data_IF_712574187619
#
_entry.id   IF_712574187619
#
_cell.length_a   1.000
_cell.length_b   1.000
_cell.length_c   1.000
_cell.angle_alpha   90.00
_cell.angle_beta   90.00
_cell.angle_gamma   90.00
#
_symmetry.space_group_name_H-M   'P 1'
#
loop_
_entity.id
_entity.type
_entity.pdbx_description
1 polymer ?
#
# COMPACT_ATOMS: atom_id res chain seq x y z
N UNK A 1 -44.18 15.69 -5.32
CA UNK A 1 -43.61 15.53 -3.82
C UNK A 1 -43.41 14.09 -3.47
N UNK A 2 -44.67 13.22 -2.92
CA UNK A 2 -44.67 11.53 -2.96
C UNK A 2 -43.60 10.62 -3.46
N UNK A 3 -43.91 10.72 -4.76
CA UNK A 3 -43.11 9.85 -5.83
C UNK A 3 -41.69 10.27 -6.41
N UNK A 4 -41.26 11.64 -6.21
CA UNK A 4 -39.81 11.67 -6.32
C UNK A 4 -38.86 11.08 -5.35
N UNK A 5 -39.40 11.57 -3.52
CA UNK A 5 -38.52 10.67 -3.10
C UNK A 5 -38.37 9.29 -2.40
N UNK A 6 -39.55 8.38 -3.53
CA UNK A 6 -39.31 6.92 -3.60
C UNK A 6 -38.46 6.58 -4.61
N UNK A 7 -38.49 7.19 -5.51
CA UNK A 7 -37.65 7.20 -6.47
C UNK A 7 -35.98 6.98 -6.02
N UNK A 8 -35.86 7.98 -5.36
CA UNK A 8 -34.12 7.99 -5.05
C UNK A 8 -33.86 6.87 -3.79
N UNK A 9 -34.46 6.84 -3.35
CA UNK A 9 -34.75 5.76 -2.37
C UNK A 9 -34.35 4.05 -3.12
N UNK A 10 -35.15 4.22 -4.39
CA UNK A 10 -34.91 2.76 -4.91
C UNK A 10 -33.14 2.65 -5.45
N UNK A 11 -33.05 4.13 -6.36
CA UNK A 11 -32.15 4.53 -6.60
C UNK A 11 -30.83 4.19 -5.91
N UNK A 12 -30.72 4.65 -4.72
CA UNK A 12 -29.99 4.70 -3.23
C UNK A 12 -29.75 3.15 -2.66
N UNK A 13 -30.76 2.35 -2.48
CA UNK A 13 -30.46 1.11 -2.15
C UNK A 13 -30.53 0.37 -3.24
N UNK A 14 -30.83 0.64 -4.53
CA UNK A 14 -29.77 -0.29 -5.73
C UNK A 14 -28.51 0.33 -5.93
N UNK A 15 -27.76 1.21 -5.30
CA UNK A 15 -26.72 1.65 -5.74
C UNK A 15 -26.13 1.22 -4.43
N UNK A 16 -26.61 0.85 -3.10
CA UNK A 16 -25.90 0.65 -2.12
C UNK A 16 -26.03 -0.95 -1.84
N UNK A 17 -26.94 -1.29 -2.62
CA UNK A 17 -27.36 -2.97 -2.80
C UNK A 17 -26.07 -3.46 -3.65
N UNK A 18 -25.17 -3.09 -4.83
CA UNK A 18 -24.36 -3.07 -5.53
C UNK A 18 -23.28 -2.79 -4.67
N UNK A 19 -23.10 -1.78 -4.22
CA UNK A 19 -21.70 -1.57 -2.91
C UNK A 19 -21.70 -2.48 -1.87
N UNK A 20 -23.12 -2.85 -1.20
CA UNK A 20 -22.89 -3.96 -0.19
C UNK A 20 -22.74 -5.04 -0.33
N UNK A 21 -21.36 -5.86 -1.15
CA UNK A 21 -20.85 -6.81 -1.01
C UNK A 21 -19.86 -6.99 -0.06
N UNK A 22 -19.80 -7.23 1.12
CA UNK A 22 -18.81 -7.47 2.11
C UNK A 22 -18.38 -9.17 2.00
N UNK A 23 -17.67 -9.32 1.06
CA UNK A 23 -16.93 -10.88 1.24
C UNK A 23 -16.58 -11.27 2.74
N UNK A 24 -17.31 -11.40 3.75
CA UNK A 24 -17.19 -11.56 5.18
C UNK A 24 -17.53 -13.01 5.14
N UNK A 25 -17.21 -13.97 4.69
CA UNK A 25 -17.47 -15.59 4.42
C UNK A 25 -17.01 -15.86 6.57
N UNK A 26 -17.60 -15.16 7.32
CA UNK A 26 -16.99 -16.19 8.88
C UNK A 26 -18.10 -17.54 8.66
N UNK A 27 -17.49 -18.82 8.86
CA UNK A 27 -18.28 -19.78 9.73
C UNK A 27 -18.27 -19.81 11.13
N UNK A 28 -19.73 -19.53 12.18
CA UNK A 28 -19.76 -19.89 13.27
C UNK A 28 -19.46 -21.25 13.31
N UNK A 29 -19.18 -21.22 14.82
CA UNK A 29 -17.97 -22.62 15.25
C UNK A 29 -18.55 -22.84 16.58
N UNK A 30 -18.57 -23.40 17.76
CA UNK A 30 -19.32 -22.99 19.07
C UNK A 30 -18.17 -22.93 20.30
N UNK A 31 -18.86 -22.58 21.33
CA UNK A 31 -17.40 -21.75 22.13
C UNK A 31 -17.03 -22.61 22.97
N UNK A 32 -15.92 -22.51 23.81
CA UNK A 32 -14.73 -23.25 24.09
C UNK A 32 -15.73 -24.14 25.37
N UNK A 33 -15.07 -25.47 25.59
CA UNK A 33 -15.53 -26.51 26.74
C UNK A 33 -13.78 -26.07 27.60
N UNK A 34 -13.82 -25.65 28.56
CA UNK A 34 -12.53 -25.54 29.24
C UNK A 34 -12.14 -27.14 29.33
N UNK A 35 -10.57 -27.12 29.23
CA UNK A 35 -9.74 -27.99 30.12
C UNK A 35 -8.36 -27.68 30.59
N UNK A 36 -8.06 -27.73 31.37
CA UNK A 36 -6.06 -27.47 31.97
C UNK A 36 -5.64 -28.58 31.40
N UNK A 37 -4.90 -28.43 30.82
CA UNK A 37 -3.40 -29.19 30.96
C UNK A 37 -2.09 -28.19 30.58
N UNK A 38 -1.77 -28.31 31.89
CA UNK A 38 0.10 -28.09 32.16
C UNK A 38 1.01 -29.00 31.19
N UNK A 39 1.41 -28.16 29.91
CA UNK A 39 3.22 -28.87 29.26
C UNK A 39 4.03 -27.79 29.02
N UNK A 40 5.14 -27.97 29.72
CA UNK A 40 6.47 -27.79 29.43
C UNK A 40 7.03 -27.06 28.27
N UNK A 41 7.49 -25.67 29.11
CA UNK A 41 8.71 -25.33 27.89
C UNK A 41 9.57 -25.35 27.95
N UNK A 42 9.58 -25.71 26.31
CA UNK A 42 10.78 -26.33 25.92
C UNK A 42 10.93 -25.00 24.91
N UNK A 43 12.06 -23.94 25.64
CA UNK A 43 12.42 -23.02 25.30
C UNK A 43 14.22 -23.02 24.35
N UNK A 44 13.61 -23.42 23.33
CA UNK A 44 14.74 -23.63 22.07
C UNK A 44 14.63 -22.02 21.75
N UNK A 45 16.29 -21.67 21.88
CA UNK A 45 16.69 -20.50 21.15
C UNK A 45 16.03 -19.58 20.35
N UNK A 46 14.83 -18.60 19.96
CA UNK A 46 14.70 -17.89 18.99
C UNK A 46 15.32 -16.80 18.94
N UNK A 47 15.79 -16.16 17.90
CA UNK A 47 16.02 -15.46 17.11
C UNK A 47 15.08 -13.90 17.86
N UNK A 48 15.82 -13.31 18.59
CA UNK A 48 15.27 -12.22 19.33
C UNK A 48 14.73 -11.31 18.04
N UNK A 49 13.34 -12.05 17.79
CA UNK A 49 12.63 -11.18 16.79
C UNK A 49 11.60 -10.18 17.38
N UNK A 50 11.73 -9.06 17.34
CA UNK A 50 10.38 -8.07 17.33
C UNK A 50 9.17 -8.37 17.75
N UNK A 51 8.45 -8.78 18.37
CA UNK A 51 7.06 -8.79 18.33
C UNK A 51 6.30 -7.79 17.64
N UNK A 52 4.82 -8.64 16.75
CA UNK A 52 3.80 -8.17 16.05
C UNK A 52 3.56 -6.82 16.69
N UNK A 53 3.30 -5.76 15.80
CA UNK A 53 2.51 -4.56 15.96
C UNK A 53 3.55 -3.54 17.24
N UNK A 54 4.61 -3.73 17.35
CA UNK A 54 5.99 -2.98 17.66
C UNK A 54 6.97 -3.07 16.45
N UNK A 55 7.71 -1.37 16.70
CA UNK A 55 8.97 -1.38 15.96
C UNK A 55 10.17 -1.98 17.09
N UNK A 56 11.24 -2.16 16.83
CA UNK A 56 12.80 -2.02 17.58
C UNK A 56 12.79 -0.85 18.41
N UNK A 57 13.24 -0.91 19.75
CA UNK A 57 13.06 0.48 20.38
C UNK A 57 13.61 1.57 19.81
N UNK A 58 13.19 2.91 19.80
CA UNK A 58 13.49 4.47 19.13
C UNK A 58 13.42 4.17 17.51
N UNK A 59 12.99 3.11 17.08
CA UNK A 59 12.58 3.12 15.28
C UNK A 59 11.35 3.89 15.35
N UNK A 60 10.83 3.81 15.87
CA UNK A 60 9.00 4.68 16.12
C UNK A 60 9.05 6.07 16.08
N UNK A 61 10.35 6.56 17.33
CA UNK A 61 10.37 7.90 17.22
C UNK A 61 10.98 8.54 16.46
N UNK A 62 12.73 7.64 15.53
CA UNK A 62 13.47 8.51 14.18
C UNK A 62 12.18 8.27 13.61
N UNK A 63 11.49 7.39 12.70
CA UNK A 63 10.14 7.50 11.90
C UNK A 63 9.45 8.62 12.00
N UNK A 64 8.99 8.99 12.96
CA UNK A 64 8.24 10.00 13.22
C UNK A 64 8.98 11.58 13.49
N UNK A 65 10.43 11.63 13.13
CA UNK A 65 10.67 12.64 13.08
C UNK A 65 11.98 13.28 11.68
N UNK A 66 11.31 11.68 11.12
CA UNK A 66 11.89 12.16 9.49
C UNK A 66 11.47 13.11 8.42
N UNK A 67 12.03 13.74 7.97
CA UNK A 67 11.57 14.99 7.10
C UNK A 67 11.39 13.89 5.61
N UNK A 68 10.28 13.06 5.01
CA UNK A 68 9.86 12.88 3.86
C UNK A 68 10.05 13.76 2.73
N UNK A 69 9.37 14.84 2.96
CA UNK A 69 9.32 15.86 1.73
C UNK A 69 10.12 16.17 0.82
N UNK A 70 11.27 16.08 1.08
CA UNK A 70 11.90 16.08 -0.19
C UNK A 70 12.03 14.53 -1.36
N UNK A 71 11.51 13.58 -0.26
CA UNK A 71 11.43 12.04 -1.25
C UNK A 71 10.02 11.78 -1.80
N UNK A 72 9.30 12.44 -0.97
CA UNK A 72 7.75 11.94 -1.45
C UNK A 72 7.35 12.21 -3.00
N UNK A 73 7.66 13.15 -3.55
CA UNK A 73 7.60 13.76 -5.04
C UNK A 73 8.89 13.35 -6.39
N UNK A 74 9.77 12.51 -5.77
CA UNK A 74 10.89 11.68 -6.65
C UNK A 74 10.08 11.35 -7.14
N UNK A 75 10.39 10.84 -8.42
CA UNK A 75 9.86 9.95 -9.74
C UNK A 75 10.17 8.98 -9.63
N UNK A 76 9.92 7.56 -9.32
CA UNK A 76 10.29 6.35 -9.60
C UNK A 76 9.42 5.24 -11.03
N UNK A 77 10.20 4.94 -11.55
CA UNK A 77 9.47 4.01 -12.87
C UNK A 77 9.05 2.72 -12.10
N UNK A 78 7.49 2.04 -11.89
CA UNK A 78 7.51 0.63 -11.58
C UNK A 78 6.45 0.19 -12.24
N UNK A 79 6.37 -0.41 -12.68
CA UNK A 79 5.65 -1.51 -13.64
C UNK A 79 5.39 -0.56 -14.86
N UNK A 80 6.31 0.05 -15.56
CA UNK A 80 6.34 0.92 -17.07
C UNK A 80 5.34 2.17 -16.85
N UNK A 81 5.34 2.52 -15.16
CA UNK A 81 4.61 3.80 -15.17
C UNK A 81 5.32 4.53 -13.99
N UNK A 82 5.70 6.06 -14.70
CA UNK A 82 6.60 6.72 -13.38
C UNK A 82 5.23 7.51 -12.67
N UNK A 83 5.85 7.01 -11.62
CA UNK A 83 4.38 7.77 -10.23
C UNK A 83 5.58 8.29 -9.12
N UNK A 84 5.28 9.05 -8.22
CA UNK A 84 5.66 9.56 -6.99
C UNK A 84 5.85 8.61 -6.25
N UNK A 85 6.98 9.29 -5.31
CA UNK A 85 8.07 8.14 -4.58
C UNK A 85 7.15 7.45 -3.26
N UNK A 86 6.09 8.97 -2.86
CA UNK A 86 4.83 8.41 -2.10
C UNK A 86 3.76 7.00 -2.32
N UNK A 87 3.72 7.30 -3.69
CA UNK A 87 2.62 5.73 -4.31
C UNK A 87 3.33 4.77 -4.23
N UNK A 88 4.85 4.76 -4.70
CA UNK A 88 5.41 3.20 -4.90
C UNK A 88 5.95 2.87 -3.64
N UNK A 89 6.14 3.86 -2.07
CA UNK A 89 6.20 3.29 -0.70
C UNK A 89 5.11 2.24 -0.70
N UNK A 90 3.56 2.83 -0.47
CA UNK A 90 2.44 2.69 -0.34
C UNK A 90 2.36 1.33 -1.12
N UNK A 91 2.90 0.97 -2.20
CA UNK A 91 2.23 -0.02 -2.91
C UNK A 91 3.23 -1.25 -2.58
N UNK A 92 4.68 -0.41 -2.32
CA UNK A 92 5.65 -1.89 -1.63
C UNK A 92 5.24 -2.13 -0.49
N UNK A 93 5.07 -1.36 0.32
CA UNK A 93 4.61 -1.64 1.88
C UNK A 93 3.19 -2.64 2.36
N UNK A 94 2.60 -1.84 1.14
CA UNK A 94 0.82 -2.82 0.62
C UNK A 94 1.67 -4.44 0.21
N UNK A 95 2.61 -4.76 -0.37
CA UNK A 95 3.04 -5.61 -1.12
C UNK A 95 3.55 -6.43 -0.57
N UNK A 96 4.84 -6.05 0.55
CA UNK A 96 5.29 -6.53 1.41
C UNK A 96 4.49 -7.12 2.95
N UNK A 97 3.29 -6.31 3.67
CA UNK A 97 2.99 -6.34 4.63
C UNK A 97 1.67 -6.84 4.11
N UNK A 98 0.96 -6.38 3.37
CA UNK A 98 -0.36 -6.81 3.18
C UNK A 98 -1.53 -5.75 3.50
N UNK A 99 -1.04 -4.31 4.21
CA UNK A 99 -1.66 -2.87 4.62
C UNK A 99 -0.52 -2.14 4.12
N UNK A 100 -1.30 -0.68 4.08
CA UNK A 100 -0.35 0.62 3.44
C UNK A 100 0.10 0.98 4.78
N UNK A 101 0.61 0.76 5.86
CA UNK A 101 1.00 1.08 7.05
C UNK A 101 1.41 0.14 7.82
N UNK A 102 2.17 0.42 8.87
CA UNK A 102 2.88 -0.77 9.89
C UNK A 102 2.62 0.36 11.58
N UNK A 103 3.03 0.46 12.63
CA UNK A 103 2.79 0.52 14.03
C UNK A 103 2.42 2.29 13.97
N UNK A 104 1.92 2.46 13.10
CA UNK A 104 1.47 3.76 12.47
C UNK A 104 1.54 4.75 11.94
N UNK A 105 2.95 4.74 11.64
CA UNK A 105 4.32 4.98 10.44
C UNK A 105 3.50 5.52 9.32
N UNK A 106 4.37 6.48 8.99
CA UNK A 106 4.67 7.11 7.62
C UNK A 106 4.79 5.18 6.32
N UNK A 107 3.53 5.66 5.59
CA UNK A 107 4.54 4.47 4.83
C UNK A 107 5.87 4.50 3.63
N UNK A 108 6.05 5.91 3.55
CA UNK A 108 7.54 6.62 2.63
C UNK A 108 8.34 6.26 4.32
N UNK A 109 8.31 6.51 5.06
CA UNK A 109 9.31 6.67 6.25
C UNK A 109 9.38 4.69 6.25
N UNK A 110 8.62 4.06 6.50
CA UNK A 110 8.53 2.75 6.85
C UNK A 110 9.46 2.48 5.55
N UNK A 111 8.75 2.20 4.75
CA UNK A 111 9.57 1.92 3.54
C UNK A 111 10.83 2.40 3.38
N UNK A 112 11.81 3.60 3.59
CA UNK A 112 12.86 4.02 3.73
C UNK A 112 13.66 3.15 5.03
N UNK A 113 13.08 3.03 5.83
CA UNK A 113 13.58 2.25 7.23
C UNK A 113 13.86 0.77 6.29
N UNK A 114 13.14 -0.13 5.66
CA UNK A 114 13.23 -0.96 5.19
C UNK A 114 14.30 -1.35 4.37
N UNK A 115 14.38 0.04 3.63
CA UNK A 115 15.31 -0.19 2.42
C UNK A 115 16.65 -0.02 2.93
N UNK A 116 17.17 1.08 4.23
CA UNK A 116 18.14 1.52 4.57
C UNK A 116 18.71 0.48 5.52
N UNK A 117 17.72 0.35 6.49
CA UNK A 117 18.02 -0.48 8.06
C UNK A 117 17.63 -1.60 7.75
N UNK A 118 17.70 -2.37 6.41
CA UNK A 118 16.99 -3.66 5.80
C UNK A 118 17.21 -4.87 6.75
N UNK A 119 18.69 -5.13 7.82
CA UNK A 119 18.80 -6.18 8.35
C UNK A 119 17.88 -5.85 10.08
N UNK A 120 17.97 -4.91 10.76
CA UNK A 120 16.68 -4.75 11.59
C UNK A 120 15.13 -4.80 11.16
N UNK A 121 14.86 -4.13 10.01
CA UNK A 121 13.52 -4.79 9.56
C UNK A 121 13.29 -6.15 9.56
N UNK A 122 14.30 -6.90 8.85
CA UNK A 122 13.91 -8.22 8.73
C UNK A 122 14.27 -8.76 9.95
N UNK A 123 14.02 -8.48 10.99
CA UNK A 123 13.72 -9.64 12.28
C UNK A 123 12.41 -9.23 12.98
N UNK A 124 11.87 -8.06 12.37
CA UNK A 124 10.39 -7.71 13.09
C UNK A 124 9.39 -8.49 12.69
N UNK A 125 8.62 -9.36 13.37
CA UNK A 125 7.12 -10.07 13.04
C UNK A 125 6.13 -8.64 12.39
N UNK A 126 6.22 -8.44 11.15
CA UNK A 126 5.71 -7.72 10.26
C UNK A 126 4.32 -8.39 9.36
N UNK A 127 5.01 -9.94 8.91
CA UNK A 127 4.23 -10.19 7.88
C UNK A 127 3.22 -11.61 8.53
N UNK A 128 1.94 -11.03 8.13
CA UNK A 128 0.87 -11.85 8.64
C UNK A 128 0.33 -12.77 7.42
N UNK A 129 -0.08 -13.97 8.32
CA UNK A 129 0.03 -15.30 7.85
C UNK A 129 -1.22 -15.76 8.03
N UNK A 130 -2.29 -15.54 6.70
CA UNK A 130 -3.72 -15.78 6.91
C UNK A 130 -4.12 -17.65 6.71
N UNK A 131 -3.39 -18.40 5.91
CA UNK A 131 -3.60 -19.26 5.42
C UNK A 131 -3.14 -20.66 6.53
N UNK A 132 -3.92 -21.25 6.97
CA UNK A 132 -3.88 -22.13 7.69
C UNK A 132 -2.57 -23.02 7.77
N UNK A 133 -2.58 -23.81 6.53
CA UNK A 133 -1.48 -24.54 6.10
C UNK A 133 -0.07 -24.00 6.50
N UNK A 134 -0.45 -22.81 5.86
CA UNK A 134 0.83 -21.55 5.87
C UNK A 134 1.40 -21.64 7.43
N UNK A 135 0.59 -21.69 8.21
CA UNK A 135 1.05 -21.42 9.62
C UNK A 135 1.36 -22.50 9.99
N UNK A 136 1.06 -24.08 10.21
CA UNK A 136 1.44 -25.00 9.92
C UNK A 136 3.05 -25.20 9.96
N UNK A 137 3.10 -25.18 8.26
CA UNK A 137 4.41 -25.37 7.59
C UNK A 137 5.35 -24.45 8.01
N UNK A 138 5.02 -23.31 8.42
CA UNK A 138 6.06 -22.00 9.70
C UNK A 138 6.01 -22.53 10.92
N UNK A 139 5.16 -23.63 11.58
CA UNK A 139 5.65 -23.53 13.17
C UNK A 139 5.24 -22.50 13.34
N UNK A 140 3.98 -21.77 12.96
CA UNK A 140 3.25 -20.27 13.92
C UNK A 140 2.18 -20.96 14.41
N UNK A 141 2.08 -19.93 15.71
CA UNK A 141 0.74 -20.37 16.52
C UNK A 141 -0.74 -19.63 15.56
N UNK A 142 -1.60 -19.96 15.36
CA UNK A 142 -2.80 -19.38 14.98
C UNK A 142 -2.91 -18.17 16.14
N UNK A 143 -3.02 -18.03 17.61
CA UNK A 143 -2.98 -16.71 18.29
C UNK A 143 -1.97 -15.57 17.81
N UNK A 144 -0.77 -16.28 17.28
CA UNK A 144 0.25 -14.48 16.56
C UNK A 144 0.89 -15.31 15.56
N UNK A 145 -0.29 -14.95 14.23
CA UNK A 145 0.09 -15.23 13.15
C UNK A 145 0.91 -14.47 12.23
N UNK A 146 1.71 -13.87 12.70
CA UNK A 146 3.10 -12.83 11.95
C UNK A 146 4.31 -13.85 12.00
N UNK A 147 5.21 -13.20 11.38
CA UNK A 147 6.07 -13.76 11.00
C UNK A 147 7.14 -12.52 10.35
N UNK A 148 8.32 -12.65 10.45
CA UNK A 148 9.51 -11.97 10.21
C UNK A 148 10.23 -12.34 8.52
N UNK A 149 10.81 -10.97 8.20
CA UNK A 149 11.46 -12.00 6.19
C UNK A 149 12.39 -12.84 6.74
N UNK A 150 13.65 -12.60 7.81
CA UNK A 150 14.40 -13.34 8.27
C UNK A 150 13.72 -15.14 8.78
N UNK A 151 13.25 -14.69 9.48
CA UNK A 151 12.44 -16.68 9.74
C UNK A 151 11.83 -16.84 8.38
N UNK A 152 11.19 -16.12 7.35
CA UNK A 152 11.06 -16.69 6.59
C UNK A 152 11.96 -17.36 5.22
N UNK A 153 12.93 -16.66 5.63
CA UNK A 153 14.29 -17.42 4.87
C UNK A 153 14.75 -18.20 5.66
N UNK A 154 14.76 -18.44 6.52
CA UNK A 154 15.73 -19.47 7.63
C UNK A 154 14.89 -20.63 7.52
N UNK A 155 13.81 -20.48 6.69
CA UNK A 155 12.78 -21.74 7.24
C UNK A 155 12.71 -22.60 6.60
N UNK A 156 13.54 -23.45 5.99
CA UNK A 156 14.07 -24.63 4.88
C UNK A 156 12.69 -25.81 4.48
N UNK A 157 11.94 -25.69 5.52
CA UNK A 157 10.73 -26.39 5.37
C UNK A 157 10.05 -25.71 3.90
N UNK A 158 9.33 -24.32 4.56
CA UNK A 158 9.50 -23.41 3.41
C UNK A 158 9.84 -23.05 2.10
N UNK A 159 10.97 -23.22 2.26
CA UNK A 159 11.89 -23.43 1.10
C UNK A 159 11.85 -24.63 -0.04
N UNK A 160 12.02 -25.49 0.78
CA UNK A 160 11.61 -26.76 -0.03
C UNK A 160 10.33 -27.03 -0.81
N UNK A 161 9.19 -26.05 0.20
CA UNK A 161 8.16 -26.64 -0.57
C UNK A 161 7.63 -25.87 -1.64
N UNK A 162 8.34 -24.12 -1.55
CA UNK A 162 8.11 -23.36 -2.48
C UNK A 162 8.87 -23.72 -3.92
N UNK A 163 10.40 -24.32 -3.44
CA UNK A 163 11.03 -24.92 -4.71
C UNK A 163 10.38 -25.72 -5.14
N UNK A 164 9.51 -26.81 -4.54
CA UNK A 164 8.78 -27.93 -5.10
C UNK A 164 7.92 -27.73 -6.04
N UNK A 165 6.87 -26.19 -5.28
CA UNK A 165 5.67 -25.34 -6.08
C UNK A 165 6.62 -25.23 -7.37
N UNK A 166 7.48 -24.41 -7.34
CA UNK A 166 8.17 -23.78 -8.60
C UNK A 166 8.43 -24.37 -9.89
N UNK A 167 8.63 -25.89 -9.77
CA UNK A 167 8.99 -26.68 -10.48
C UNK A 167 8.34 -27.36 -10.90
N UNK A 168 6.74 -27.38 -10.46
CA UNK A 168 5.26 -28.16 -10.59
C UNK A 168 4.09 -26.90 -11.52
N UNK A 169 4.33 -25.69 -10.74
CA UNK A 169 3.27 -24.62 -11.06
C UNK A 169 3.72 -24.06 -12.74
N UNK A 170 5.07 -24.77 -13.43
CA UNK A 170 4.75 -24.31 -14.59
C UNK A 170 3.10 -25.10 -15.63
N UNK A 171 2.86 -24.05 -15.92
CA UNK A 171 1.36 -24.86 -16.92
C UNK A 171 0.11 -25.35 -15.72
N UNK A 172 0.30 -25.15 -14.23
CA UNK A 172 -0.85 -25.59 -13.44
C UNK A 172 -1.59 -24.23 -12.94
N UNK A 173 -3.22 -24.56 -12.80
CA UNK A 173 -3.43 -23.38 -11.76
C UNK A 173 -3.39 -23.99 -10.18
N UNK A 174 -2.88 -23.11 -9.88
CA UNK A 174 -2.71 -23.38 -8.11
C UNK A 174 -3.43 -23.31 -6.96
N UNK A 175 -3.99 -24.22 -6.28
CA UNK A 175 -4.72 -24.33 -5.38
C UNK A 175 -4.48 -22.98 -4.19
N UNK A 176 -5.33 -22.91 -3.46
CA UNK A 176 -5.58 -21.93 -2.33
C UNK A 176 -4.34 -21.46 -1.27
N UNK A 177 -3.74 -23.01 -1.06
CA UNK A 177 -2.65 -23.08 -0.03
C UNK A 177 -1.64 -22.74 -0.69
N UNK A 178 -1.48 -23.08 -1.97
CA UNK A 178 0.43 -22.86 -3.00
C UNK A 178 -0.03 -21.91 -3.72
N UNK A 179 -1.05 -21.02 -3.35
CA UNK A 179 -1.30 -19.84 -3.82
C UNK A 179 -0.95 -18.95 -2.91
N UNK A 180 -0.70 -19.76 -1.53
CA UNK A 180 -0.29 -18.80 -0.29
C UNK A 180 0.98 -18.47 -0.12
N UNK A 181 1.70 -19.86 -0.37
CA UNK A 181 2.93 -20.39 -0.29
C UNK A 181 4.07 -19.13 -1.31
N UNK A 182 3.27 -19.21 -2.90
CA UNK A 182 4.02 -18.12 -3.56
C UNK A 182 3.90 -16.64 -3.79
N UNK A 183 2.54 -16.45 -2.63
CA UNK A 183 2.67 -15.00 -2.65
C UNK A 183 3.07 -14.68 -1.55
N UNK A 184 3.52 -15.48 -0.12
CA UNK A 184 4.23 -15.25 0.54
C UNK A 184 6.43 -15.28 0.00
N UNK A 185 6.34 -16.19 -0.66
CA UNK A 185 7.58 -16.03 -1.86
C UNK A 185 7.86 -14.96 -2.00
N UNK A 186 6.80 -14.75 -2.58
CA UNK A 186 6.73 -13.17 -3.78
C UNK A 186 7.21 -11.79 -2.78
N UNK A 187 6.74 -11.88 -1.42
CA UNK A 187 7.26 -10.91 -0.55
C UNK A 187 8.31 -11.12 -0.03
N UNK A 188 8.88 -12.13 0.16
CA UNK A 188 10.12 -12.44 0.86
C UNK A 188 11.39 -12.03 -0.42
N UNK A 189 10.68 -12.42 -1.70
CA UNK A 189 11.95 -12.01 -2.74
C UNK A 189 11.39 -9.92 -2.88
N UNK A 190 10.54 -10.13 -2.80
CA UNK A 190 10.56 -8.47 -2.77
C UNK A 190 11.06 -7.61 -1.72
N UNK A 191 11.31 -8.34 -0.73
CA UNK A 191 11.83 -7.83 0.54
C UNK A 191 13.71 -7.48 -0.05
N UNK A 192 14.25 -8.76 -0.18
CA UNK A 192 15.32 -8.81 -0.82
C UNK A 192 15.90 -7.82 -1.97
N UNK A 193 15.19 -7.49 -2.99
CA UNK A 193 15.02 -7.03 -4.12
C UNK A 193 14.83 -5.47 -4.07
N UNK A 194 14.39 -4.75 -2.83
CA UNK A 194 14.31 -3.54 -2.82
C UNK A 194 15.05 -2.38 -2.93
N UNK A 195 15.73 -2.60 -3.31
CA UNK A 195 17.22 -1.48 -4.66
C UNK A 195 16.87 -1.84 -5.34
N UNK A 196 16.69 -2.67 -6.20
CA UNK A 196 16.62 -3.39 -7.38
C UNK A 196 15.32 -2.67 -8.19
N UNK A 197 13.91 -2.67 -7.47
CA UNK A 197 12.49 -1.98 -7.77
C UNK A 197 12.70 -0.70 -7.46
N UNK A 198 14.05 -0.14 -6.90
CA UNK A 198 13.97 1.28 -6.55
C UNK A 198 15.02 1.87 -7.90
N UNK A 199 13.81 2.05 -9.77
CA UNK A 199 14.50 2.70 -10.72
C UNK A 199 13.65 4.02 -10.82
N UNK A 200 14.71 5.28 -10.11
CA UNK A 200 14.60 6.20 -10.25
C UNK A 200 15.76 7.15 -10.64
N UNK A 201 16.79 6.45 -11.73
CA UNK A 201 17.52 6.85 -13.22
C UNK A 201 17.20 6.83 -13.97
N UNK A 202 17.12 7.72 -15.06
CA UNK A 202 16.47 7.87 -16.03
C UNK A 202 17.70 6.85 -17.51
N UNK A 203 17.24 6.25 -18.33
CA UNK A 203 18.14 5.46 -19.30
C UNK A 203 19.10 6.75 -20.10
N UNK A 204 20.57 6.62 -20.06
CA UNK A 204 21.36 7.34 -21.08
C UNK A 204 20.25 7.43 -22.39
N UNK A 205 20.57 8.97 -23.53
CA UNK A 205 19.85 9.04 -24.56
C UNK A 205 20.02 8.17 -25.30
N UNK A 206 21.16 7.20 -25.88
CA UNK A 206 21.16 6.80 -26.81
C UNK A 206 21.47 5.38 -25.93
N UNK A 207 20.46 4.98 -25.33
CA UNK A 207 20.44 3.21 -24.90
C UNK A 207 19.48 2.86 -25.37
N UNK A 208 18.19 3.51 -26.43
CA UNK A 208 17.36 2.57 -26.82
C UNK A 208 16.09 2.30 -26.07
N UNK A 209 16.06 2.15 -24.50
CA UNK A 209 14.80 1.81 -23.82
C UNK A 209 14.20 3.00 -22.78
N UNK A 210 13.62 2.83 -22.71
CA UNK A 210 12.72 4.26 -21.65
C UNK A 210 12.71 3.62 -20.37
N UNK A 211 13.40 2.34 -20.08
CA UNK A 211 13.33 1.65 -18.80
C UNK A 211 14.07 2.02 -17.77
N UNK A 212 14.03 2.66 -16.43
CA UNK A 212 14.48 3.67 -15.51
C UNK A 212 15.41 2.41 -14.76
N UNK A 213 16.66 3.25 -14.43
CA UNK A 213 17.69 2.53 -13.85
C UNK A 213 17.52 2.35 -12.29
N UNK A 214 18.07 1.18 -11.67
CA UNK A 214 18.31 1.39 -10.40
C UNK A 214 18.76 2.58 -9.51
N UNK A 215 18.48 3.10 -8.36
CA UNK A 215 19.80 4.17 -7.92
C UNK A 215 20.95 3.68 -7.51
N UNK A 216 20.69 2.94 -6.58
CA UNK A 216 21.62 1.78 -6.18
C UNK A 216 22.39 0.64 -6.93
N UNK A 217 22.53 0.49 -7.80
CA UNK A 217 22.93 -0.63 -8.61
C UNK A 217 24.48 -1.01 -8.32
N UNK A 218 24.67 -2.33 -8.12
CA UNK A 218 26.12 -2.84 -7.83
C UNK A 218 26.25 -3.69 -8.86
N UNK A 219 25.34 -3.85 -9.87
CA UNK A 219 25.55 -5.10 -11.03
C UNK A 219 25.04 -4.07 -12.30
N UNK A 220 25.77 -4.65 -13.43
CA UNK A 220 25.06 -3.79 -14.46
C UNK A 220 25.64 -2.79 -14.80
N UNK A 221 26.53 -2.42 -14.31
CA UNK A 221 27.33 -0.42 -14.39
C UNK A 221 27.90 -0.67 -15.90
N UNK A 222 28.51 -2.06 -16.52
CA UNK A 222 29.33 -2.57 -17.65
C UNK A 222 28.36 -1.84 -18.82
N UNK A 223 27.18 -2.03 -18.39
CA UNK A 223 26.31 -1.21 -20.03
C UNK A 223 25.76 0.15 -19.76
N UNK A 224 26.48 0.74 -18.60
CA UNK A 224 26.51 2.13 -18.53
C UNK A 224 27.34 3.03 -17.96
N UNK A 225 29.03 3.06 -18.69
CA UNK A 225 29.94 3.54 -17.90
C UNK A 225 29.91 5.02 -17.55
N UNK A 226 28.89 5.57 -18.24
CA UNK A 226 28.68 6.86 -17.99
C UNK A 226 28.27 7.22 -16.60
N UNK A 227 27.06 6.63 -16.03
CA UNK A 227 26.55 6.12 -14.89
C UNK A 227 27.76 5.74 -13.88
N UNK A 228 28.54 4.95 -13.72
CA UNK A 228 29.64 4.82 -12.66
C UNK A 228 29.72 5.63 -11.53
N UNK A 229 30.15 6.78 -11.86
CA UNK A 229 30.61 8.38 -10.91
C UNK A 229 29.26 8.32 -10.20
N UNK A 230 27.99 8.29 -10.98
CA UNK A 230 26.37 8.80 -10.22
C UNK A 230 26.61 7.02 -9.10
N UNK A 231 26.35 6.08 -9.15
CA UNK A 231 26.12 5.29 -8.40
C UNK A 231 27.42 4.77 -7.30
N UNK A 232 28.86 5.44 -7.52
CA UNK A 232 29.48 5.79 -6.80
C UNK A 232 29.21 7.03 -5.33
N UNK A 233 28.64 7.64 -6.28
CA UNK A 233 27.95 9.13 -5.30
C UNK A 233 26.82 8.68 -4.34
N UNK A 234 25.89 8.27 -5.37
CA UNK A 234 24.80 7.64 -4.46
C UNK A 234 24.71 6.20 -3.43
N UNK A 235 25.73 5.36 -3.76
CA UNK A 235 26.43 4.66 -2.96
C UNK A 235 26.68 4.93 -1.29
N UNK A 236 27.67 6.18 -1.64
CA UNK A 236 28.18 6.75 -0.60
C UNK A 236 27.29 7.43 0.25
N UNK A 237 26.06 8.21 0.04
CA UNK A 237 25.21 9.05 0.24
C UNK A 237 24.16 7.87 0.67
N UNK A 238 24.09 6.23 0.18
CA UNK A 238 23.00 5.26 1.24
C UNK A 238 23.86 4.81 1.83
N UNK A 239 25.25 4.42 2.49
CA UNK A 239 25.95 4.26 3.59
C UNK A 239 25.58 5.24 4.34
N UNK A 240 25.23 6.81 4.19
CA UNK A 240 25.51 7.54 5.14
C UNK A 240 24.12 7.36 5.59
N UNK A 241 23.09 6.60 5.00
CA UNK A 241 21.61 7.28 5.62
C UNK A 241 21.58 5.94 6.50
N UNK A 242 22.30 4.83 5.68
CA UNK A 242 22.08 3.31 6.55
C UNK A 242 22.73 3.77 8.11
N UNK A 243 23.98 4.06 8.28
CA UNK A 243 24.44 5.04 9.47
C UNK A 243 24.06 5.31 10.44
N UNK A 244 23.42 6.61 10.25
CA UNK A 244 22.08 7.22 10.62
C UNK A 244 21.23 6.53 11.05
N UNK A 245 20.44 5.72 9.86
CA UNK A 245 19.12 4.72 11.04
C UNK A 245 19.77 3.83 11.62
N UNK A 246 21.02 3.48 11.32
CA UNK A 246 21.54 2.49 13.00
C UNK A 246 21.94 2.96 14.24
N UNK A 247 22.24 4.76 13.63
CA UNK A 247 22.77 5.28 15.10
C UNK A 247 21.61 5.93 15.45
N UNK A 248 20.06 5.54 15.58
CA UNK A 248 18.71 6.39 15.44
C UNK A 248 18.98 8.10 15.13
N UNK A 249 19.97 8.47 14.88
CA UNK A 249 20.41 9.80 14.54
C UNK A 249 19.32 10.94 13.50
N UNK A 250 17.87 11.02 14.06
CA UNK A 250 17.37 11.72 13.10
C UNK A 250 17.20 12.65 12.20
N UNK A 251 18.48 13.65 12.76
CA UNK A 251 19.13 14.76 12.01
C UNK A 251 20.02 13.98 11.50
N UNK A 252 21.25 13.80 11.39
CA UNK A 252 21.88 12.52 10.88
C UNK A 252 21.15 12.47 9.28
N UNK A 253 20.14 11.60 9.44
CA UNK A 253 19.35 10.47 8.86
C UNK A 253 18.33 11.95 7.96
N UNK A 254 17.74 13.13 8.44
CA UNK A 254 17.16 13.60 7.70
C UNK A 254 18.08 14.71 7.06
N UNK A 255 19.40 14.77 7.27
CA UNK A 255 20.67 15.38 6.16
C UNK A 255 20.94 14.61 4.91
N UNK A 256 21.13 13.30 5.80
CA UNK A 256 21.60 12.21 4.32
C UNK A 256 20.23 12.45 3.48
N UNK A 257 19.08 11.83 3.73
CA UNK A 257 18.55 11.78 2.85
C UNK A 257 18.32 12.75 1.96
N UNK A 258 18.05 14.36 2.48
CA UNK A 258 18.29 15.61 1.88
C UNK A 258 19.33 15.52 0.51
N UNK A 259 20.43 14.83 1.14
CA UNK A 259 21.51 15.21 0.16
C UNK A 259 21.35 13.99 -1.04
N UNK A 260 20.76 12.91 -1.01
CA UNK A 260 20.66 11.82 -1.82
C UNK A 260 19.34 12.40 -2.28
N UNK A 261 18.11 12.63 -1.93
CA UNK A 261 17.17 12.86 -2.44
C UNK A 261 17.60 14.20 -3.83
N UNK A 262 18.24 15.22 -3.38
CA UNK A 262 18.91 16.31 -4.32
C UNK A 262 19.61 15.60 -5.48
N UNK A 263 20.59 15.09 -5.06
CA UNK A 263 21.32 14.11 -6.11
C UNK A 263 20.74 13.28 -7.07
N UNK A 264 19.21 12.54 -6.56
CA UNK A 264 18.50 11.68 -7.48
C UNK A 264 17.61 12.97 -8.15
N UNK A 265 17.10 13.71 -7.60
CA UNK A 265 16.46 14.89 -7.97
C UNK A 265 17.03 15.99 -9.35
N UNK A 266 18.76 15.97 -9.33
CA UNK A 266 19.46 16.55 -10.46
C UNK A 266 19.24 15.73 -11.69
N UNK A 267 19.27 14.27 -11.36
CA UNK A 267 19.49 13.16 -12.24
C UNK A 267 18.47 13.25 -13.11
N UNK A 268 17.16 13.14 -12.37
CA UNK A 268 16.14 13.27 -12.98
C UNK A 268 15.71 14.35 -13.94
N UNK A 269 16.01 15.70 -13.81
CA UNK A 269 15.88 16.70 -14.87
C UNK A 269 14.47 16.54 -15.10
N UNK A 270 14.93 16.98 -16.37
CA UNK A 270 13.08 16.56 -17.24
C UNK A 270 12.70 15.42 -17.42
N UNK A 271 13.58 14.89 -17.54
CA UNK A 271 12.26 12.65 -17.28
C UNK A 271 11.43 12.64 -16.22
N UNK A 272 11.66 13.51 -14.90
CA UNK A 272 11.11 13.29 -14.01
C UNK A 272 9.52 13.62 -14.33
N UNK A 273 8.60 12.92 -13.22
CA UNK A 273 6.67 13.49 -13.64
C UNK A 273 6.88 15.03 -13.40
N UNK A 274 6.24 15.46 -14.03
CA UNK A 274 5.70 17.07 -13.76
C UNK A 274 5.51 17.44 -12.11
N UNK A 275 5.84 17.95 -11.55
CA UNK A 275 5.80 18.49 -10.40
C UNK A 275 4.22 18.42 -9.77
N UNK A 276 3.45 19.10 -10.45
CA UNK A 276 2.14 19.26 -10.50
C UNK A 276 0.86 18.28 -10.40
N UNK A 277 1.31 17.19 -10.82
CA UNK A 277 0.59 15.66 -11.15
C UNK A 277 1.93 15.19 -10.38
N UNK A 278 2.70 14.92 -9.88
CA UNK A 278 2.96 14.45 -8.73
C UNK A 278 2.18 14.91 -7.20
N UNK A 279 2.66 16.20 -7.34
CA UNK A 279 2.01 16.87 -6.07
C UNK A 279 0.21 16.13 -6.06
N UNK A 280 -0.33 16.11 -7.14
CA UNK A 280 -1.97 15.58 -7.06
C UNK A 280 -2.16 14.45 -6.60
N UNK A 281 -1.20 13.45 -7.21
CA UNK A 281 -1.20 12.21 -6.68
C UNK A 281 -0.69 12.02 -5.05
N UNK A 282 0.18 12.56 -4.17
CA UNK A 282 0.60 12.67 -3.42
C UNK A 282 -0.90 13.09 -2.64
N UNK A 283 -1.28 14.47 -2.84
CA UNK A 283 -2.58 14.68 -2.07
C UNK A 283 -3.47 13.88 -2.33
N UNK A 284 -3.86 12.99 -3.18
CA UNK A 284 -4.88 12.13 -3.51
C UNK A 284 -4.66 10.90 -2.76
N UNK A 285 -3.42 10.67 -2.61
CA UNK A 285 -3.14 9.38 -1.66
C UNK A 285 -3.37 9.71 -0.11
N UNK A 286 -3.04 10.44 0.44
CA UNK A 286 -3.36 11.16 1.88
C UNK A 286 -4.76 11.59 2.20
N UNK A 287 -5.46 12.67 1.06
CA UNK A 287 -7.03 13.16 1.76
C UNK A 287 -7.63 11.97 1.17
N UNK A 288 -7.49 11.25 0.50
CA UNK A 288 -8.82 9.66 0.19
C UNK A 288 -10.06 10.50 -0.52
N UNK A 289 -10.14 11.43 -1.54
CA UNK A 289 -11.08 11.99 -1.56
C UNK A 289 -12.41 11.28 -1.86
N UNK A 290 -12.47 10.30 -2.87
CA UNK A 290 -13.24 8.55 -2.89
C UNK A 290 -13.65 7.91 -1.53
N UNK A 291 -12.66 7.87 -0.26
CA UNK A 291 -12.84 7.44 0.77
C UNK A 291 -13.79 8.44 1.74
N UNK A 292 -13.49 9.78 1.28
CA UNK A 292 -14.93 10.75 1.63
C UNK A 292 -16.07 10.53 1.05
N UNK A 293 -15.98 10.29 0.13
CA UNK A 293 -16.85 10.61 -1.28
C UNK A 293 -18.27 9.67 -0.34
N UNK A 294 -17.89 8.22 -0.13
CA UNK A 294 -18.53 7.41 0.18
C UNK A 294 -19.21 7.35 1.16
N UNK A 295 -18.32 8.09 2.25
CA UNK A 295 -18.80 8.71 3.70
C UNK A 295 -19.91 9.30 3.77
N UNK A 296 -19.70 10.28 3.03
CA UNK A 296 -20.77 11.40 2.65
C UNK A 296 -21.69 10.62 2.02
N UNK A 297 -21.65 10.02 1.00
CA UNK A 297 -23.31 9.55 0.46
C UNK A 297 -23.94 8.29 1.38
N UNK A 298 -23.15 7.81 1.79
CA UNK A 298 -23.58 6.89 2.72
C UNK A 298 -24.64 7.58 3.87
N UNK A 299 -23.99 9.29 4.54
CA UNK A 299 -24.69 9.75 5.49
C UNK A 299 -26.11 10.30 4.56
N UNK A 300 -25.65 10.68 3.70
CA UNK A 300 -26.75 11.56 2.67
C UNK A 300 -27.89 10.18 2.53
N UNK A 301 -27.53 9.29 2.37
CA UNK A 301 -29.13 8.06 2.28
C UNK A 301 -29.44 7.48 3.54
N UNK A 302 -28.85 8.03 5.07
CA UNK A 302 -29.50 7.68 5.76
C UNK A 302 -30.26 9.00 6.39
N UNK A 303 -29.76 9.81 6.23
CA UNK A 303 -30.51 10.80 6.28
C UNK A 303 -32.14 11.43 5.60
N UNK A 304 -31.52 10.43 4.22
CA UNK A 304 -33.00 11.01 3.63
C UNK A 304 -34.03 9.77 4.15
N UNK A 305 -33.14 8.98 4.81
CA UNK A 305 -34.00 7.33 4.89
C UNK A 305 -34.58 8.19 6.22
N UNK A 306 -34.12 9.15 7.30
CA UNK A 306 -34.54 9.14 8.47
C UNK A 306 -35.63 10.73 8.07
N UNK A 307 -35.21 11.07 7.31
CA UNK A 307 -36.19 12.12 6.39
C UNK A 307 -37.81 11.83 6.50
N UNK A 308 -37.64 10.30 5.34
CA UNK A 308 -38.67 9.63 5.10
C UNK A 308 -39.74 9.56 6.46
N UNK A 309 -38.84 8.97 7.18
CA UNK A 309 -39.32 7.76 8.75
C UNK A 309 -40.08 9.18 9.56
N UNK A 310 -40.58 10.86 9.18
CA UNK A 310 -41.11 11.68 9.77
C UNK A 310 -40.17 12.50 10.44
N UNK A 311 -39.17 12.59 10.75
CA UNK A 311 -37.72 13.54 11.14
C UNK A 311 -37.31 14.54 10.13
N UNK A 312 -38.30 15.07 9.51
CA UNK A 312 -38.10 16.25 8.48
C UNK A 312 -37.90 17.40 8.22
N UNK A 313 -37.83 17.88 9.41
CA UNK A 313 -37.26 19.45 9.40
C UNK A 313 -35.82 19.51 9.52
N UNK A 314 -35.15 18.57 10.35
CA UNK A 314 -33.55 18.73 10.70
C UNK A 314 -32.67 18.03 9.39
N UNK A 315 -33.48 16.72 8.81
CA UNK A 315 -32.43 15.92 8.51
C UNK A 315 -32.45 15.82 6.88
N UNK A 316 -33.74 16.60 5.98
CA UNK A 316 -33.56 17.08 4.79
C UNK A 316 -32.58 17.94 3.95
N UNK A 317 -32.16 19.38 5.05
CA UNK A 317 -30.54 19.87 4.46
C UNK A 317 -29.27 19.47 4.74
N UNK A 318 -29.37 18.46 5.70
CA UNK A 318 -27.98 17.52 5.86
C UNK A 318 -27.77 16.72 4.93
N UNK A 319 -28.91 15.76 4.41
CA UNK A 319 -29.02 14.76 3.26
C UNK A 319 -28.47 16.00 2.25
N UNK A 320 -29.03 16.67 1.83
CA UNK A 320 -28.73 17.54 0.20
C UNK A 320 -27.39 18.15 0.30
N UNK A 321 -26.86 18.68 1.63
CA UNK A 321 -25.32 19.04 1.73
C UNK A 321 -24.52 17.59 1.64
N UNK A 322 -24.78 16.27 2.23
CA UNK A 322 -23.85 15.98 2.17
C UNK A 322 -23.93 14.98 0.87
N UNK A 323 -24.81 15.13 0.02
CA UNK A 323 -25.26 14.56 -1.13
C UNK A 323 -24.13 14.91 -2.22
N UNK A 324 -24.61 16.95 -2.34
CA UNK A 324 -23.27 17.21 -2.97
C UNK A 324 -22.65 17.45 -2.50
N UNK A 325 -21.64 17.34 -1.19
CA UNK A 325 -20.35 17.06 -1.29
C UNK A 325 -20.09 16.15 -1.51
N UNK A 326 -20.50 15.11 -1.34
CA UNK A 326 -19.91 13.56 -1.43
C UNK A 326 -19.67 13.17 -3.28
N UNK A 327 -20.44 14.10 -3.81
CA UNK A 327 -20.73 13.85 -5.23
C UNK A 327 -19.51 14.69 -5.83
N UNK A 328 -19.26 15.76 -5.30
CA UNK A 328 -18.31 16.79 -5.79
C UNK A 328 -16.96 16.20 -5.41
N UNK A 329 -16.72 15.69 -3.96
CA UNK A 329 -15.42 15.10 -3.99
C UNK A 329 -15.13 13.57 -4.44
N UNK A 330 -16.36 13.08 -5.86
CA UNK A 330 -16.50 11.46 -6.13
C UNK A 330 -15.83 12.09 -7.49
N UNK A 331 -16.47 13.82 -8.12
CA UNK A 331 -16.11 14.28 -9.32
C UNK A 331 -14.92 14.49 -9.71
N UNK A 332 -14.68 15.41 -8.72
CA UNK A 332 -12.91 15.53 -8.20
C UNK A 332 -11.93 14.57 -8.39
N UNK A 333 -11.45 13.39 -7.50
CA UNK A 333 -11.47 12.37 -6.88
C UNK A 333 -11.05 11.40 -8.55
N UNK A 334 -12.32 11.63 -9.08
CA UNK A 334 -12.16 11.16 -10.89
C UNK A 334 -11.41 11.52 -11.77
N UNK A 335 -11.56 12.92 -11.59
CA UNK A 335 -11.08 13.75 -12.63
C UNK A 335 -9.58 13.85 -12.17
N UNK A 336 -9.01 13.87 -11.41
CA UNK A 336 -7.61 13.89 -10.45
C UNK A 336 -7.19 12.69 -10.96
N UNK A 337 -8.04 11.33 -11.05
CA UNK A 337 -7.46 10.52 -11.28
C UNK A 337 -6.99 9.91 -12.66
N UNK A 338 -8.17 10.28 -13.46
CA UNK A 338 -7.95 10.42 -14.80
C UNK A 338 -6.89 11.20 -15.04
N UNK A 339 -6.39 12.41 -15.11
CA UNK A 339 -4.94 13.07 -15.28
C UNK A 339 -3.89 12.52 -14.73
N UNK A 340 -3.35 11.60 -13.36
CA UNK A 340 -2.73 10.79 -13.38
C UNK A 340 -2.83 9.55 -14.29
N UNK A 341 -3.59 8.98 -14.30
CA UNK A 341 -3.43 7.65 -14.92
C UNK A 341 -3.37 7.50 -16.70
N UNK A 342 -3.81 9.32 -17.02
CA UNK A 342 -3.60 9.40 -18.65
C UNK A 342 -4.64 8.38 -19.46
N UNK A 343 -5.90 7.96 -18.71
CA UNK A 343 -6.88 7.25 -19.09
C UNK A 343 -8.12 7.58 -18.41
N UNK A 344 -9.19 6.78 -18.97
CA UNK A 344 -10.54 6.73 -18.17
C UNK A 344 -10.43 5.99 -17.31
N UNK A 345 -11.45 5.71 -16.20
CA UNK A 345 -11.67 5.26 -14.86
C UNK A 345 -12.45 3.90 -15.19
N UNK A 346 -11.85 3.52 -16.35
CA UNK A 346 -13.47 2.07 -16.50
C UNK A 346 -12.51 1.04 -16.56
N UNK A 347 -11.44 0.80 -16.48
CA UNK A 347 -10.41 -0.24 -17.53
C UNK A 347 -10.36 -1.75 -16.30
N UNK A 348 -10.90 -1.52 -15.04
CA UNK A 348 -10.99 -3.01 -13.95
C UNK A 348 -12.60 -2.73 -13.51
N UNK A 349 -13.08 -3.81 -13.15
CA UNK A 349 -14.51 -4.07 -12.31
C UNK A 349 -14.50 -2.43 -11.22
N UNK A 350 -13.15 -2.53 -10.49
CA UNK A 350 -13.15 -1.41 -9.20
C UNK A 350 -13.40 0.05 -9.53
N UNK A 351 -12.62 0.41 -10.71
CA UNK A 351 -12.82 1.51 -11.34
C UNK A 351 -14.58 1.34 -11.73
N UNK A 352 -15.31 0.78 -12.74
CA UNK A 352 -16.13 0.38 -13.36
C UNK A 352 -17.27 0.63 -12.20
N UNK A 353 -17.05 -0.30 -11.31
CA UNK A 353 -17.81 -0.18 -10.01
C UNK A 353 -18.05 1.35 -9.66
N UNK A 354 -16.69 1.87 -9.40
CA UNK A 354 -16.97 3.55 -8.72
C UNK A 354 -17.69 4.00 -9.52
N UNK A 355 -17.62 4.44 -10.96
CA UNK A 355 -17.66 5.33 -11.48
C UNK A 355 -19.35 5.44 -12.10
N UNK A 356 -20.03 4.14 -12.00
CA UNK A 356 -21.07 3.48 -12.44
C UNK A 356 -22.22 3.99 -10.76
N UNK A 357 -21.53 3.87 -9.56
CA UNK A 357 -22.05 4.42 -8.31
C UNK A 357 -22.13 6.03 -8.39
N UNK A 358 -20.99 6.63 -9.23
CA UNK A 358 -21.07 7.99 -9.57
C UNK A 358 -22.35 8.39 -10.23
N UNK A 359 -22.25 8.09 -11.52
CA UNK A 359 -22.98 8.36 -12.38
C UNK A 359 -24.18 8.08 -12.24
N UNK A 360 -24.80 6.89 -11.14
CA UNK A 360 -26.47 6.73 -10.89
C UNK A 360 -26.65 7.74 -9.69
N UNK A 361 -26.08 8.11 -8.98
CA UNK A 361 -25.75 9.26 -8.05
C UNK A 361 -26.03 10.85 -8.80
N UNK A 362 -25.60 11.42 -10.01
CA UNK A 362 -25.70 12.18 -10.13
C UNK A 362 -26.78 12.08 -11.58
N UNK A 363 -27.26 10.69 -11.87
CA UNK A 363 -28.93 10.50 -12.93
C UNK A 363 -29.61 10.94 -11.75
N UNK A 364 -29.55 10.41 -10.67
CA UNK A 364 -30.30 10.10 -9.37
C UNK A 364 -30.87 11.92 -9.08
N UNK A 365 -30.06 12.51 -8.92
CA UNK A 365 -30.35 13.98 -8.37
C UNK A 365 -30.56 14.65 -9.62
N UNK A 366 -30.48 14.49 -10.75
CA UNK A 366 -31.28 15.42 -11.78
C UNK A 366 -32.68 15.30 -11.96
N UNK A 367 -33.35 13.85 -11.81
CA UNK A 367 -34.31 13.31 -11.70
C UNK A 367 -35.10 13.89 -10.23
N UNK A 368 -34.35 14.36 -9.71
CA UNK A 368 -35.02 15.17 -7.93
C UNK A 368 -35.14 16.63 -8.82
N UNK A 369 -34.44 16.97 -8.87
CA UNK A 369 -34.45 18.80 -9.46
C UNK A 369 -35.67 19.10 -10.19
N UNK A 370 -36.22 18.04 -10.84
CA UNK A 370 -37.49 17.44 -12.24
C UNK A 370 -38.55 17.17 -11.41
#
# INVERSE_FOLDING_TARGET
MRSATARIVVAVVVALGCAASPVLARPAGPGPAASAGARSEVRTAASESTPHGRLPDGVAALLAQLDTASWRRLTVQHNGRRKPMDTFAREQVRGLLGTESYARQDPLALYLWMLFARDQAAHVDMVRVRNLKLLELLGLDRRSPYTSFAAIADNEAFARERDRLHRMAAGMVLGPNQSAIVRLGNRAWLFEHLEDELRMVPPPADAGDDRWLPVFATHGVQHAPALAALWSETATLRNRVAEAFEARDATAANEALRQLAQRVAAVQGAAAMPASLAAAEVWMNRFHPLGWAWKLLAVAALAFGASLLGYRRGWYPVAVGALVLGTLLAAGGLAVRTAIVRRAPVANIYEAVVFATFASVVVGSIFELR
#
